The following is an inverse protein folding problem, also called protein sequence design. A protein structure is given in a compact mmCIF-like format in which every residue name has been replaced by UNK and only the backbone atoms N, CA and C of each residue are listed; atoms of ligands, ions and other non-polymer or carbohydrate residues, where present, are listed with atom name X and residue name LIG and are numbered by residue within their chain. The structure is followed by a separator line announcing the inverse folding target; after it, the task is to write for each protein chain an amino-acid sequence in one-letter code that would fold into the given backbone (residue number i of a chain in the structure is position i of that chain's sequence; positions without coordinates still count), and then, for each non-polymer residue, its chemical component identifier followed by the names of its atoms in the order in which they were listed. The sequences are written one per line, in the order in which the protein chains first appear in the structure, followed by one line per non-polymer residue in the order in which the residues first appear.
data_IF_823736255639
#
_entry.id   IF_823736255639
#
_cell.length_a   1.000
_cell.length_b   1.000
_cell.length_c   1.000
_cell.angle_alpha   90.00
_cell.angle_beta   90.00
_cell.angle_gamma   90.00
#
_symmetry.space_group_name_H-M   'P 1'
#
loop_
_entity.id
_entity.type
_entity.pdbx_description
1 polymer ?
#
# COMPACT_ATOMS: atom_id res chain seq x y z
N UNK A 1 28.87 0.49 -85.53
CA UNK A 1 29.45 0.16 -84.53
C UNK A 1 29.83 0.71 -83.57
N UNK A 2 28.80 0.68 -82.36
CA UNK A 2 29.16 1.59 -81.35
C UNK A 2 29.80 0.60 -80.03
N UNK A 3 31.14 0.40 -79.87
CA UNK A 3 31.06 -0.15 -78.57
C UNK A 3 30.23 0.71 -76.82
N UNK A 4 29.94 0.00 -76.32
CA UNK A 4 29.15 0.57 -75.16
C UNK A 4 30.47 0.07 -74.18
N UNK A 5 31.56 0.92 -73.06
CA UNK A 5 31.43 0.09 -72.06
C UNK A 5 30.66 0.53 -70.48
N UNK A 6 30.16 -0.35 -70.45
CA UNK A 6 29.68 -0.73 -69.11
C UNK A 6 30.96 -0.46 -67.84
N UNK A 7 31.18 0.33 -67.08
CA UNK A 7 31.79 0.67 -66.07
C UNK A 7 31.01 -0.10 -65.05
N UNK A 8 31.54 -1.18 -64.08
CA UNK A 8 31.02 -1.38 -62.97
C UNK A 8 31.43 -0.53 -61.75
N UNK A 9 30.42 -0.03 -61.45
CA UNK A 9 30.90 0.42 -59.61
C UNK A 9 30.06 -0.27 -58.49
N UNK A 10 31.64 -1.02 -58.09
CA UNK A 10 31.12 -1.73 -56.82
C UNK A 10 31.15 -0.61 -55.47
N UNK A 11 29.42 -0.85 -55.56
CA UNK A 11 29.10 0.18 -54.19
C UNK A 11 29.79 -1.36 -52.89
N UNK A 12 30.65 -0.29 -52.32
CA UNK A 12 30.80 -1.09 -50.97
C UNK A 12 29.79 -0.29 -50.02
N UNK A 13 29.29 -1.20 -49.57
CA UNK A 13 28.17 -1.28 -48.91
C UNK A 13 28.63 -1.31 -47.45
N UNK A 14 29.33 -0.36 -46.77
CA UNK A 14 29.16 -0.14 -44.94
C UNK A 14 28.26 -0.41 -44.10
N UNK A 15 28.31 -1.95 -43.68
CA UNK A 15 27.10 -2.57 -42.66
C UNK A 15 28.38 -1.91 -41.54
N UNK A 16 27.12 -0.69 -41.17
CA UNK A 16 27.65 -0.20 -39.51
C UNK A 16 26.44 -1.47 -38.49
N UNK A 17 27.45 -2.38 -37.96
CA UNK A 17 27.11 -2.81 -37.15
C UNK A 17 26.65 -1.91 -35.56
N UNK A 18 25.77 -1.50 -35.67
CA UNK A 18 25.40 -0.55 -34.06
C UNK A 18 25.17 -1.93 -32.56
N UNK A 19 26.16 -2.19 -32.26
CA UNK A 19 25.99 -2.46 -31.25
C UNK A 19 25.21 -2.01 -29.90
N UNK A 20 24.44 -1.91 -30.09
CA UNK A 20 23.39 -1.74 -28.88
C UNK A 20 23.93 -2.76 -28.03
N UNK A 21 24.78 -2.69 -27.14
CA UNK A 21 24.67 -2.65 -25.67
C UNK A 21 23.65 -3.11 -25.21
N UNK A 22 22.65 -3.63 -24.94
CA UNK A 22 21.63 -4.21 -23.98
C UNK A 22 22.43 -4.01 -22.60
N UNK A 23 22.46 -2.54 -22.24
CA UNK A 23 22.48 -2.77 -20.36
C UNK A 23 21.75 -3.53 -19.78
N UNK A 24 21.12 -4.90 -20.08
CA UNK A 24 20.56 -6.08 -19.04
C UNK A 24 21.20 -5.54 -17.52
N UNK A 25 20.32 -4.28 -16.58
CA UNK A 25 21.09 -4.11 -15.38
C UNK A 25 20.49 -5.52 -14.62
N UNK A 26 21.48 -6.62 -14.80
CA UNK A 26 21.56 -7.74 -13.99
C UNK A 26 21.13 -7.32 -12.71
N UNK A 27 20.00 -7.08 -12.55
CA UNK A 27 19.41 -7.28 -10.57
C UNK A 27 20.19 -8.60 -9.96
N UNK A 28 21.08 -8.16 -9.32
CA UNK A 28 21.57 -9.21 -8.77
C UNK A 28 20.62 -9.97 -7.34
N UNK A 29 20.40 -11.37 -7.76
CA UNK A 29 19.05 -11.70 -6.42
C UNK A 29 19.67 -11.06 -4.86
N UNK A 30 18.79 -10.84 -4.52
CA UNK A 30 18.66 -10.55 -2.96
C UNK A 30 19.90 -11.65 -2.35
N UNK A 31 20.86 -11.24 -1.44
CA UNK A 31 21.31 -11.97 -0.61
C UNK A 31 20.40 -11.79 0.71
N UNK A 32 20.47 -13.36 1.83
CA UNK A 32 20.31 -13.27 2.50
C UNK A 32 21.44 -13.49 4.10
N UNK A 33 20.99 -12.94 4.69
CA UNK A 33 21.78 -13.15 6.42
C UNK A 33 21.24 -13.65 7.07
N UNK A 34 21.51 -14.60 8.14
CA UNK A 34 21.24 -14.84 9.05
C UNK A 34 21.56 -14.28 10.74
N UNK A 35 20.52 -13.70 10.93
CA UNK A 35 21.08 -12.83 12.40
C UNK A 35 21.75 -13.77 13.67
N UNK A 36 23.06 -14.31 14.22
CA UNK A 36 23.30 -15.03 15.52
C UNK A 36 23.10 -14.28 16.26
N UNK A 37 23.01 -12.61 16.42
CA UNK A 37 22.97 -12.07 17.41
C UNK A 37 21.69 -10.92 16.98
N UNK A 38 21.03 -10.08 17.69
CA UNK A 38 20.52 -9.02 17.24
C UNK A 38 21.48 -7.47 16.59
N UNK A 39 21.53 -7.03 15.43
CA UNK A 39 21.83 -6.34 14.56
C UNK A 39 21.08 -5.14 13.88
N UNK A 40 21.97 -4.40 14.19
CA UNK A 40 21.35 -2.70 13.64
C UNK A 40 21.91 -2.60 12.11
N UNK A 41 21.11 -2.25 11.33
CA UNK A 41 21.10 -2.50 10.06
C UNK A 41 20.60 -1.03 9.40
N UNK A 42 20.95 -0.78 8.34
CA UNK A 42 20.13 -0.03 7.56
C UNK A 42 19.47 -0.21 6.75
N UNK A 43 17.62 -0.14 6.71
CA UNK A 43 16.90 -0.41 5.56
C UNK A 43 17.75 0.32 4.19
N UNK A 44 17.24 -0.33 3.01
CA UNK A 44 17.51 -0.38 1.73
C UNK A 44 17.07 1.18 1.19
N UNK A 45 17.17 1.95 0.86
CA UNK A 45 16.69 3.53 0.68
C UNK A 45 17.30 4.63 2.04
N UNK A 46 17.73 4.27 3.05
CA UNK A 46 18.49 4.83 4.21
C UNK A 46 19.98 5.36 3.79
N UNK A 47 20.25 6.88 3.46
CA UNK A 47 21.56 6.75 3.67
C UNK A 47 21.98 7.82 4.94
N UNK A 48 21.39 8.16 5.70
CA UNK A 48 21.59 8.93 7.18
C UNK A 48 20.14 8.27 7.97
N UNK A 49 20.66 8.71 9.11
CA UNK A 49 19.85 8.45 10.17
C UNK A 49 20.04 7.09 10.87
N UNK A 50 18.83 6.76 12.42
CA UNK A 50 19.52 5.55 13.02
C UNK A 50 19.18 4.52 12.45
N UNK A 51 19.97 3.50 13.21
CA UNK A 51 20.15 1.89 12.50
C UNK A 51 18.80 1.23 12.95
N UNK A 52 18.04 0.51 12.32
CA UNK A 52 17.08 -0.22 12.73
C UNK A 52 17.69 -1.44 13.35
N UNK A 53 17.25 -2.35 14.31
CA UNK A 53 17.28 -3.16 14.89
C UNK A 53 16.91 -4.43 14.55
N UNK A 54 17.46 -5.08 14.16
CA UNK A 54 16.62 -6.66 13.55
C UNK A 54 16.82 -7.74 14.90
N UNK A 55 16.36 -8.56 14.89
CA UNK A 55 15.87 -9.54 15.82
C UNK A 55 17.01 -10.97 15.79
N UNK A 56 17.88 -11.27 16.43
CA UNK A 56 18.29 -12.76 16.70
C UNK A 56 17.76 -13.96 16.51
N UNK A 57 18.31 -15.06 15.57
CA UNK A 57 18.05 -16.21 15.36
C UNK A 57 16.85 -15.92 14.09
N UNK A 58 16.54 -14.83 13.32
CA UNK A 58 16.23 -14.66 12.06
C UNK A 58 16.56 -14.31 11.04
N UNK A 59 16.29 -14.19 9.78
CA UNK A 59 16.99 -14.05 8.47
C UNK A 59 16.72 -12.37 7.70
N UNK A 60 17.70 -11.75 7.48
CA UNK A 60 17.21 -10.55 6.53
C UNK A 60 17.46 -10.78 5.18
N UNK A 61 16.80 -10.23 4.31
CA UNK A 61 17.12 -10.36 2.84
C UNK A 61 17.60 -9.00 2.74
N UNK A 62 18.53 -8.70 1.96
CA UNK A 62 19.90 -7.62 1.81
C UNK A 62 19.73 -7.34 0.59
N UNK A 63 19.77 -6.35 -0.01
CA UNK A 63 20.47 -5.93 -1.74
C UNK A 63 21.67 -6.14 -1.80
N UNK A 64 22.51 -5.64 -2.35
CA UNK A 64 23.39 -5.48 -3.55
C UNK A 64 24.38 -4.45 -2.22
N UNK A 65 23.82 -3.87 -2.06
CA UNK A 65 24.86 -2.68 -0.52
C UNK A 65 25.04 -2.88 0.14
N UNK A 66 23.88 -3.98 0.77
CA UNK A 66 23.71 -4.87 2.23
C UNK A 66 23.09 -4.07 2.91
N UNK A 67 22.08 -3.62 2.64
CA UNK A 67 20.82 -2.73 3.09
C UNK A 67 19.89 -3.93 3.21
N UNK A 68 18.90 -3.73 4.06
CA UNK A 68 17.85 -4.72 4.65
C UNK A 68 16.44 -4.46 3.42
N UNK A 69 16.21 -5.55 2.45
CA UNK A 69 14.81 -5.21 2.15
C UNK A 69 14.05 -5.89 3.32
N UNK A 70 14.12 -6.64 3.26
CA UNK A 70 12.96 -7.39 4.75
C UNK A 70 13.76 -8.04 5.83
N UNK A 71 13.32 -7.66 6.72
CA UNK A 71 13.94 -8.51 8.60
C UNK A 71 12.44 -8.55 9.46
N UNK A 72 13.04 -9.20 10.20
CA UNK A 72 12.34 -9.17 11.74
C UNK A 72 12.74 -8.16 12.55
N UNK A 73 11.95 -7.15 12.94
CA UNK A 73 12.06 -6.08 14.31
C UNK A 73 12.28 -6.70 15.42
N UNK A 74 13.42 -6.33 15.71
CA UNK A 74 13.67 -6.74 17.59
C UNK A 74 13.07 -5.84 18.26
N UNK A 75 12.47 -4.80 18.36
CA UNK A 75 11.51 -4.07 19.15
C UNK A 75 10.66 -3.37 18.63
N UNK A 76 9.34 -3.15 18.63
CA UNK A 76 8.43 -2.09 18.54
C UNK A 76 9.06 -1.15 18.42
N UNK A 77 8.89 -0.32 16.86
CA UNK A 77 10.10 0.64 16.13
C UNK A 77 8.89 1.73 15.03
N UNK A 78 8.99 2.63 15.39
CA UNK A 78 8.47 3.62 14.47
C UNK A 78 9.04 4.04 13.01
N UNK A 79 7.87 3.84 12.11
CA UNK A 79 8.25 3.83 10.56
C UNK A 79 7.80 4.48 9.71
N UNK A 80 8.38 4.68 8.87
CA UNK A 80 7.49 5.51 8.04
C UNK A 80 6.95 4.73 6.97
N UNK A 81 5.49 4.38 6.68
CA UNK A 81 4.94 3.65 5.66
C UNK A 81 4.78 4.49 4.41
N UNK A 82 4.49 3.18 3.13
CA UNK A 82 4.73 4.31 2.08
C UNK A 82 3.95 5.09 1.55
N UNK A 83 3.98 5.74 1.08
CA UNK A 83 2.83 7.36 1.00
C UNK A 83 2.55 7.76 2.23
N UNK A 84 3.60 7.86 3.13
CA UNK A 84 3.38 8.29 4.49
C UNK A 84 3.33 10.04 4.44
N UNK A 85 3.56 10.53 3.11
CA UNK A 85 3.23 12.30 2.59
C UNK A 85 1.93 12.58 2.78
N UNK A 86 1.27 11.66 2.02
CA UNK A 86 -0.22 11.19 1.73
C UNK A 86 -1.01 11.35 3.00
N UNK A 87 -0.27 10.58 3.99
CA UNK A 87 -0.97 10.26 5.37
C UNK A 87 -0.98 12.19 6.11
N UNK A 88 -0.07 12.74 5.87
CA UNK A 88 0.23 13.73 6.46
C UNK A 88 -0.44 15.37 6.02
N UNK A 89 -0.74 14.86 4.59
CA UNK A 89 -1.30 15.67 3.89
C UNK A 89 -3.02 16.04 4.39
N UNK A 90 -2.83 14.70 4.42
CA UNK A 90 -4.87 14.67 4.50
C UNK A 90 -5.12 14.84 5.61
N UNK A 91 -3.87 14.81 6.85
CA UNK A 91 -3.94 15.27 8.32
C UNK A 91 -3.64 16.42 8.30
N UNK A 92 -3.49 17.70 7.32
CA UNK A 92 -3.61 18.88 7.82
C UNK A 92 -4.50 19.56 7.07
N UNK A 93 -5.10 18.68 6.39
CA UNK A 93 -6.46 18.79 5.43
C UNK A 93 -7.50 18.92 6.05
N UNK A 94 -7.42 17.90 7.06
CA UNK A 94 -9.10 17.55 8.25
C UNK A 94 -8.83 18.29 9.38
N UNK A 95 -7.37 18.70 9.80
CA UNK A 95 -7.06 19.92 10.78
C UNK A 95 -7.38 21.44 10.23
N UNK A 96 -6.89 21.60 9.65
CA UNK A 96 -7.35 22.79 9.13
C UNK A 96 -9.08 23.29 8.86
N UNK A 97 -9.79 22.05 8.27
CA UNK A 97 -11.11 21.80 8.00
C UNK A 97 -11.81 22.23 9.05
N UNK A 98 -11.83 20.95 10.26
CA UNK A 98 -12.53 20.34 11.11
C UNK A 98 -12.38 21.89 12.11
N UNK A 99 -12.08 22.57 12.39
CA UNK A 99 -11.57 23.63 13.10
C UNK A 99 -12.80 24.84 12.40
N UNK A 100 -13.24 24.63 11.35
CA UNK A 100 -14.15 26.01 10.43
C UNK A 100 -15.64 25.28 9.74
N UNK A 101 -15.96 24.31 10.33
CA UNK A 101 -17.38 23.83 9.63
C UNK A 101 -17.99 23.48 10.37
N UNK A 102 -19.55 23.67 10.46
CA UNK A 102 -20.56 22.75 11.07
C UNK A 102 -20.71 21.35 10.61
N UNK A 103 -20.27 21.23 9.61
CA UNK A 103 -21.65 20.16 8.66
C UNK A 103 -20.42 18.85 8.35
N UNK A 104 -19.59 18.70 9.20
CA UNK A 104 -18.43 17.21 9.09
C UNK A 104 -19.14 16.36 9.91
N UNK A 105 -19.21 15.00 9.24
CA UNK A 105 -19.88 14.17 10.26
C UNK A 105 -19.34 13.65 11.57
N UNK A 106 -20.09 13.42 12.03
CA UNK A 106 -19.55 12.87 13.72
C UNK A 106 -18.77 12.05 13.69
N UNK A 107 -17.94 11.33 12.65
CA UNK A 107 -16.29 10.88 12.48
C UNK A 107 -15.22 11.54 12.78
N UNK A 108 -15.27 13.28 12.48
CA UNK A 108 -14.60 13.72 12.29
C UNK A 108 -14.60 14.54 13.82
N UNK A 109 -15.59 14.07 14.71
CA UNK A 109 -15.53 14.79 16.10
C UNK A 109 -14.84 14.18 16.78
N UNK A 110 -14.64 12.73 16.63
CA UNK A 110 -13.73 11.64 17.72
C UNK A 110 -12.35 12.22 17.59
N UNK A 111 -12.25 12.61 16.32
CA UNK A 111 -10.65 13.11 16.46
C UNK A 111 -10.48 14.53 17.40
N UNK A 112 -11.06 15.37 17.23
CA UNK A 112 -11.11 16.51 17.92
C UNK A 112 -10.93 16.91 19.56
N UNK A 113 -12.16 15.46 20.59
CA UNK A 113 -12.16 15.57 21.85
C UNK A 113 -11.22 15.26 22.23
N UNK A 114 -10.36 14.50 22.24
CA UNK A 114 -8.96 13.61 23.63
C UNK A 114 -7.77 13.94 23.09
N UNK A 115 -7.11 14.18 21.64
CA UNK A 115 -5.72 13.86 21.46
C UNK A 115 -5.45 15.25 20.86
N UNK A 116 -6.06 16.09 21.68
CA UNK A 116 -5.12 17.73 21.29
C UNK A 116 -3.30 17.07 21.72
N UNK A 117 -2.81 17.14 20.21
CA UNK A 117 -1.65 17.78 20.46
C UNK A 117 -0.30 16.89 21.18
N UNK A 118 -0.73 15.50 21.45
CA UNK A 118 0.56 15.03 21.58
C UNK A 118 1.33 14.15 20.63
N UNK A 119 0.75 14.63 19.21
CA UNK A 119 1.64 13.63 18.24
C UNK A 119 3.11 14.35 18.13
N UNK A 120 3.78 13.63 18.80
CA UNK A 120 5.20 14.17 18.90
C UNK A 120 5.41 14.23 18.04
N UNK A 121 6.59 15.22 17.67
CA UNK A 121 7.00 15.12 15.75
C UNK A 121 7.37 14.32 15.40
N UNK A 122 7.97 13.92 16.30
CA UNK A 122 8.62 11.69 16.55
C UNK A 122 7.85 11.32 15.75
N UNK A 123 6.07 11.32 15.68
CA UNK A 123 5.03 10.14 14.95
C UNK A 123 4.82 10.70 14.17
N UNK A 124 5.12 12.07 13.54
CA UNK A 124 4.55 12.24 12.38
C UNK A 124 4.99 11.72 11.20
N UNK A 125 3.46 10.86 10.32
CA UNK A 125 3.94 10.30 9.36
C UNK A 125 4.61 8.87 9.95
N UNK A 126 4.69 8.45 10.64
CA UNK A 126 5.45 7.15 11.32
C UNK A 126 3.89 6.17 11.84
N UNK A 127 4.49 4.88 11.97
CA UNK A 127 3.47 4.16 11.98
C UNK A 127 4.12 3.40 13.35
N UNK A 128 3.45 2.77 14.45
CA UNK A 128 4.63 2.54 14.96
C UNK A 128 4.32 0.59 14.44
N UNK A 129 5.08 -0.02 14.10
CA UNK A 129 5.12 -1.76 14.06
C UNK A 129 5.80 -2.34 14.62
N UNK A 130 5.44 -3.35 14.72
CA UNK A 130 5.06 -4.78 15.87
C UNK A 130 6.65 -5.23 16.29
N UNK A 131 7.58 -4.81 17.35
CA UNK A 131 8.67 -6.05 17.37
C UNK A 131 8.12 -7.62 17.17
N UNK A 132 9.23 -8.55 16.95
CA UNK A 132 8.98 -9.80 16.68
C UNK A 132 8.39 -10.09 15.44
N UNK A 133 8.06 -9.43 14.68
CA UNK A 133 7.42 -9.46 13.40
C UNK A 133 8.00 -9.16 12.05
N UNK A 134 8.13 -9.53 11.01
CA UNK A 134 8.20 -9.06 9.54
C UNK A 134 7.74 -7.92 9.26
N UNK A 135 9.00 -7.07 8.54
CA UNK A 135 8.50 -5.90 7.88
C UNK A 135 9.61 -6.08 6.76
N UNK A 136 8.98 -5.37 5.31
CA UNK A 136 9.04 -5.28 4.26
C UNK A 136 9.59 -3.77 3.92
N UNK A 137 10.40 -3.33 3.24
CA UNK A 137 11.14 -1.82 2.87
C UNK A 137 10.91 -1.80 1.60
N UNK A 138 10.48 -0.63 1.18
CA UNK A 138 10.01 -0.17 -0.69
C UNK A 138 11.83 0.33 -0.56
N UNK A 139 12.59 0.39 -1.73
CA UNK A 139 13.75 1.20 -2.42
C UNK A 139 13.61 2.51 -1.69
N UNK A 140 13.29 3.09 -1.65
CA UNK A 140 12.72 4.72 -0.81
C UNK A 140 13.18 4.66 0.94
N UNK A 141 13.33 3.60 1.49
CA UNK A 141 13.40 2.65 3.19
C UNK A 141 11.89 3.52 3.18
N UNK A 142 10.98 3.38 2.94
CA UNK A 142 9.09 2.80 3.66
C UNK A 142 9.36 1.73 3.89
N UNK A 143 8.10 1.60 4.88
CA UNK A 143 7.43 0.46 4.40
C UNK A 143 6.36 0.19 3.81
N UNK A 144 6.56 -0.93 2.95
CA UNK A 144 5.17 -1.69 1.91
C UNK A 144 4.56 -2.22 2.85
N UNK A 145 5.29 -3.17 3.85
CA UNK A 145 4.41 -4.14 4.50
C UNK A 145 4.84 -4.73 5.89
N UNK A 146 3.69 -4.43 7.05
CA UNK A 146 4.39 -4.86 8.41
C UNK A 146 3.05 -5.48 9.65
N UNK A 147 3.46 -5.69 10.11
CA UNK A 147 2.58 -5.98 11.57
C UNK A 147 2.57 -4.62 12.56
N UNK A 148 1.50 -3.93 12.82
CA UNK A 148 1.05 -2.64 13.44
C UNK A 148 1.30 -3.18 15.03
N UNK A 149 1.59 -2.76 15.62
CA UNK A 149 1.56 -2.44 17.14
C UNK A 149 0.20 -2.29 17.26
N UNK A 150 -0.01 -0.69 17.12
CA UNK A 150 -1.33 -0.19 17.93
C UNK A 150 -2.39 -0.11 16.44
N UNK A 151 -3.83 0.16 17.03
CA UNK A 151 -4.89 0.15 16.16
C UNK A 151 -4.30 2.04 15.27
N UNK A 152 -4.45 1.69 14.23
CA UNK A 152 -4.03 2.69 13.30
C UNK A 152 -4.83 3.00 12.36
N UNK A 153 -5.24 4.65 12.31
CA UNK A 153 -6.47 4.99 11.28
C UNK A 153 -5.20 5.65 10.26
N UNK A 154 -5.66 5.46 9.03
CA UNK A 154 -4.52 5.60 7.46
C UNK A 154 -5.86 6.14 6.42
N UNK A 155 -5.35 7.28 5.85
CA UNK A 155 -6.07 7.19 4.55
C UNK A 155 -5.82 6.44 3.32
N UNK A 156 -7.22 5.75 2.96
CA UNK A 156 -6.88 5.06 1.49
C UNK A 156 -6.23 5.48 0.17
N UNK A 157 -5.98 6.99 0.44
CA UNK A 157 -5.20 7.24 -0.81
C UNK A 157 -6.19 8.33 -2.07
N UNK A 158 -7.12 8.17 -1.59
CA UNK A 158 -8.67 8.99 -2.47
C UNK A 158 -8.97 9.69 -1.34
N UNK A 159 -9.43 11.17 -1.52
CA UNK A 159 -10.22 12.26 -0.72
C UNK A 159 -11.88 11.81 -0.36
N UNK A 160 -11.94 10.25 -1.13
CA UNK A 160 -13.21 9.33 -1.18
C UNK A 160 -14.07 9.04 -0.66
N UNK A 161 -12.46 8.41 0.74
CA UNK A 161 -13.06 7.30 1.79
C UNK A 161 -12.47 7.87 2.91
N UNK A 162 -11.73 9.17 3.21
CA UNK A 162 -11.27 9.30 4.18
C UNK A 162 -10.30 8.30 4.92
N UNK A 163 -10.57 8.38 6.45
CA UNK A 163 -9.33 7.64 7.35
C UNK A 163 -10.18 6.34 7.49
N UNK A 164 -9.51 4.99 7.50
CA UNK A 164 -10.10 4.01 8.21
C UNK A 164 -9.12 3.30 9.24
N UNK A 165 -9.80 2.97 10.53
CA UNK A 165 -9.38 2.26 11.25
C UNK A 165 -9.07 0.60 10.60
N UNK A 166 -7.83 0.48 11.05
CA UNK A 166 -7.02 -0.96 10.59
C UNK A 166 -6.54 -1.74 12.60
N UNK A 167 -7.06 -3.16 12.29
CA UNK A 167 -6.63 -3.31 13.69
C UNK A 167 -5.20 -3.41 14.07
N UNK A 168 -4.98 -3.32 15.46
CA UNK A 168 -3.51 -3.58 15.94
C UNK A 168 -3.45 -5.24 16.28
N UNK A 169 -2.31 -5.34 15.93
CA UNK A 169 -1.33 -7.20 15.87
C UNK A 169 -1.58 -7.54 14.46
N UNK A 170 -2.27 -7.16 13.43
CA UNK A 170 -2.42 -7.26 12.00
C UNK A 170 -1.32 -6.83 10.76
N UNK A 171 -1.34 -7.41 10.07
CA UNK A 171 -0.49 -6.68 8.66
C UNK A 171 -1.09 -5.45 8.12
N UNK A 172 -0.10 -4.37 7.58
CA UNK A 172 -0.83 -3.78 6.61
C UNK A 172 -0.07 -3.21 5.52
N UNK A 173 -0.28 -3.23 4.39
CA UNK A 173 0.30 -3.58 3.58
C UNK A 173 0.01 -2.14 2.23
N UNK A 174 0.94 -1.75 1.70
CA UNK A 174 1.09 -1.06 1.03
C UNK A 174 1.18 -1.02 -1.03
N UNK A 175 0.21 -0.34 -1.54
CA UNK A 175 1.35 -0.96 -2.29
C UNK A 175 2.33 0.39 -3.31
N UNK A 176 2.88 0.29 -3.99
CA UNK A 176 4.45 1.32 -4.60
C UNK A 176 4.07 2.94 -4.30
N UNK A 177 2.67 3.31 -4.94
CA UNK A 177 1.92 4.53 -4.68
C UNK A 177 1.97 4.97 -3.63
N UNK A 178 1.61 4.32 -2.55
CA UNK A 178 1.20 4.74 -1.04
C UNK A 178 -0.06 4.47 -0.86
N UNK A 179 -0.92 3.93 -1.65
CA UNK A 179 -2.00 3.21 -1.65
C UNK A 179 -2.37 2.25 -0.63
N UNK A 180 -3.26 2.11 0.24
CA UNK A 180 -3.64 0.90 1.10
C UNK A 180 -3.56 -0.40 0.41
N UNK A 181 -3.44 -1.10 0.16
CA UNK A 181 -3.61 -2.37 -0.18
C UNK A 181 -4.54 -3.37 0.34
N UNK A 182 -3.85 -3.64 1.26
CA UNK A 182 -4.55 -4.74 2.35
C UNK A 182 -4.50 -4.44 3.74
N UNK A 183 -5.46 -4.74 4.71
CA UNK A 183 -5.77 -4.53 6.31
C UNK A 183 -6.43 -5.54 6.56
N UNK A 184 -6.63 -5.12 8.30
CA UNK A 184 -7.79 -5.79 8.79
C UNK A 184 -8.13 -4.78 9.18
N UNK A 185 -9.58 -4.76 8.78
CA UNK A 185 -10.91 -3.37 9.52
C UNK A 185 -10.53 -3.45 11.11
N UNK A 186 -10.43 -2.19 12.09
CA UNK A 186 -10.87 -2.65 13.39
C UNK A 186 -12.26 -2.71 13.76
N UNK A 187 -13.20 -2.41 12.81
CA UNK A 187 -14.65 -2.06 13.37
C UNK A 187 -15.33 -2.13 11.93
N UNK A 188 -17.14 -2.02 12.47
CA UNK A 188 -17.70 -2.36 10.91
C UNK A 188 -17.59 -0.59 10.01
N UNK A 189 -17.42 -1.16 9.28
CA UNK A 189 -16.80 -0.12 8.27
C UNK A 189 -17.71 0.04 6.70
N UNK A 190 -18.00 1.32 6.63
CA UNK A 190 -18.80 1.29 5.30
C UNK A 190 -18.00 1.84 4.11
N UNK A 191 -18.25 1.39 3.32
CA UNK A 191 -16.76 1.53 1.83
C UNK A 191 -17.74 1.14 0.44
N UNK A 192 -16.71 1.10 -0.44
CA UNK A 192 -17.28 1.03 -1.55
C UNK A 192 -16.97 0.20 -2.63
N UNK A 193 -17.40 -1.33 -2.69
CA UNK A 193 -16.56 -2.03 -3.50
C UNK A 193 -16.32 -1.95 -4.41
N UNK A 194 -15.49 -2.44 -5.60
CA UNK A 194 -15.19 -2.20 -7.38
C UNK A 194 -16.40 -2.35 -8.01
N UNK A 195 -16.64 -1.92 -9.01
CA UNK A 195 -18.15 -1.59 -9.79
C UNK A 195 -19.30 -1.28 -9.36
N UNK A 196 -19.21 -0.79 -7.75
CA UNK A 196 -20.46 0.07 -7.94
C UNK A 196 -21.42 0.41 -7.94
N UNK A 197 -21.12 1.28 -9.42
CA UNK A 197 -21.18 2.31 -9.98
C UNK A 197 -22.68 1.63 -10.77
N UNK A 198 -22.50 0.32 -11.22
CA UNK A 198 -23.24 -0.61 -12.18
C UNK A 198 -23.43 -1.89 -11.29
N UNK A 199 -23.12 -2.49 -10.18
CA UNK A 199 -23.56 -3.67 -10.00
C UNK A 199 -24.74 -3.31 -8.49
N UNK A 200 -23.97 -2.35 -7.91
CA UNK A 200 -25.25 -1.89 -6.53
C UNK A 200 -26.06 -1.86 -6.71
N UNK A 201 -27.25 -2.85 -6.16
CA UNK A 201 -29.09 -2.78 -6.49
C UNK A 201 -29.49 -1.67 -5.55
N UNK A 202 -28.86 -1.62 -4.35
CA UNK A 202 -29.42 -0.15 -3.28
C UNK A 202 -28.89 1.06 -3.79
N UNK A 203 -29.31 2.05 -4.65
CA UNK A 203 -28.99 2.93 -4.42
C UNK A 203 -28.59 4.41 -3.73
N UNK A 204 -29.79 4.13 -2.81
CA UNK A 204 -29.87 5.30 -1.66
C UNK A 204 -28.43 5.06 -0.64
N UNK A 205 -27.94 3.51 -0.61
CA UNK A 205 -26.27 4.44 0.44
C UNK A 205 -25.25 5.07 -0.80
N UNK A 206 -25.90 4.88 -1.69
CA UNK A 206 -24.82 5.61 -3.00
C UNK A 206 -24.09 4.18 -3.22
N UNK A 207 -23.81 2.91 -3.28
CA UNK A 207 -22.99 2.31 -3.44
C UNK A 207 -22.16 1.55 -2.02
N UNK A 208 -22.68 2.65 -1.09
CA UNK A 208 -21.56 1.73 0.11
C UNK A 208 -22.29 0.98 0.75
N UNK A 209 -21.02 -0.43 0.93
CA UNK A 209 -21.62 -1.68 1.43
C UNK A 209 -20.88 -1.64 2.91
N UNK A 210 -21.90 -1.64 3.93
CA UNK A 210 -21.14 -2.05 5.04
C UNK A 210 -20.68 -3.54 5.09
N UNK A 211 -18.78 -3.53 5.74
CA UNK A 211 -17.97 -4.68 5.64
C UNK A 211 -17.86 -4.75 7.62
N UNK A 212 -17.66 -6.15 7.20
CA UNK A 212 -17.28 -6.55 8.75
C UNK A 212 -15.63 -6.26 9.51
N UNK A 213 -16.07 -5.54 10.55
CA UNK A 213 -14.84 -5.14 11.51
C UNK A 213 -14.23 -6.59 11.87
N UNK A 214 -12.70 -6.61 12.23
CA UNK A 214 -12.02 -7.40 12.21
C UNK A 214 -11.68 -9.02 11.09
N UNK A 215 -12.24 -8.23 10.12
CA UNK A 215 -12.00 -9.21 8.56
C UNK A 215 -11.07 -8.14 8.29
N UNK A 216 -10.55 -9.27 7.19
CA UNK A 216 -9.26 -8.93 6.18
C UNK A 216 -10.15 -8.05 5.00
N UNK A 217 -10.05 -7.19 4.20
CA UNK A 217 -10.35 -6.09 3.53
C UNK A 217 -9.08 -5.72 2.42
N UNK A 218 -8.91 -5.94 1.31
CA UNK A 218 -8.38 -5.50 0.16
C UNK A 218 -9.03 -4.36 -1.00
N UNK A 219 -7.87 -3.68 -1.01
CA UNK A 219 -8.21 -2.49 -1.75
C UNK A 219 -7.71 -2.25 -3.23
N UNK A 220 -8.24 -1.75 -4.48
CA UNK A 220 -7.67 -0.84 -5.48
C UNK A 220 -7.02 0.19 -5.02
N UNK A 221 -5.59 0.75 -6.05
CA UNK A 221 -5.10 1.95 -5.50
C UNK A 221 -5.71 3.00 -5.53
N UNK A 222 -6.81 3.63 -5.84
CA UNK A 222 -8.12 4.21 -5.37
C UNK A 222 -8.73 4.23 -4.43
N UNK A 223 -8.83 2.82 -3.64
CA UNK A 223 -9.27 2.80 -2.65
C UNK A 223 -10.79 2.33 -2.60
N UNK A 224 -10.67 1.28 -3.69
CA UNK A 224 -12.33 0.57 -3.57
C UNK A 224 -12.31 -0.62 -3.25
N UNK A 225 -12.89 -1.05 -2.60
CA UNK A 225 -12.78 -2.95 -1.74
C UNK A 225 -12.69 -3.60 -2.97
N UNK A 226 -11.97 -4.28 -3.26
CA UNK A 226 -11.76 -5.77 -4.52
C UNK A 226 -12.11 -7.10 -3.25
N UNK A 227 -11.89 -7.05 -2.12
CA UNK A 227 -12.36 -8.50 -1.09
C UNK A 227 -12.60 -8.02 0.61
N UNK A 228 -13.71 -8.52 0.80
CA UNK A 228 -13.88 -8.37 2.21
C UNK A 228 -14.78 -9.35 2.15
N UNK A 229 -15.24 -9.58 3.94
CA UNK A 229 -16.52 -9.79 4.74
C UNK A 229 -17.40 -8.66 4.60
N UNK A 230 -18.60 -8.92 4.06
CA UNK A 230 -19.68 -8.36 4.04
C UNK A 230 -20.62 -8.88 5.47
N UNK A 231 -20.82 -7.80 5.90
CA UNK A 231 -21.56 -7.73 7.45
C UNK A 231 -23.09 -8.59 7.59
N UNK A 232 -24.35 -7.63 6.43
CA UNK A 232 -25.47 -8.23 6.06
C UNK A 232 -25.80 -8.90 4.67
N UNK A 233 -26.54 -9.36 4.36
CA UNK A 233 -27.18 -9.45 3.17
C UNK A 233 -27.08 -8.45 2.48
N UNK A 234 -26.54 -8.87 1.10
CA UNK A 234 -26.52 -7.62 0.25
C UNK A 234 -27.02 -8.68 -0.95
N UNK A 235 -27.54 -7.50 -1.76
CA UNK A 235 -28.36 -7.88 -2.94
C UNK A 235 -27.38 -7.00 -4.02
N UNK A 236 -26.76 -7.36 -4.95
CA UNK A 236 -25.26 -7.14 -5.85
C UNK A 236 -26.26 -7.64 -7.45
N UNK A 237 -25.53 -7.24 -8.52
CA UNK A 237 -25.69 -7.06 -10.01
C UNK A 237 -24.23 -8.56 -10.30
N UNK A 238 -24.51 -9.73 -10.42
CA UNK A 238 -23.27 -10.32 -10.89
C UNK A 238 -23.92 -10.48 -12.31
N UNK A 239 -22.74 -10.20 -13.14
CA UNK A 239 -22.91 -10.13 -14.70
C UNK A 239 -24.26 -9.39 -15.17
N UNK A 240 -25.01 -8.87 -14.19
CA UNK A 240 -25.89 -8.11 -14.98
C UNK A 240 -27.38 -8.78 -14.12
N UNK A 241 -26.86 -9.67 -13.73
CA UNK A 241 -28.20 -10.45 -12.76
C UNK A 241 -28.21 -10.11 -11.24
N UNK A 242 -29.23 -10.07 -10.63
CA UNK A 242 -29.43 -9.72 -9.33
C UNK A 242 -28.92 -10.58 -8.54
N UNK A 243 -28.63 -10.67 -7.33
CA UNK A 243 -28.05 -12.36 -6.28
C UNK A 243 -28.21 -11.39 -5.46
N UNK A 244 -28.45 -12.75 -4.43
CA UNK A 244 -28.67 -12.01 -2.81
C UNK A 244 -27.03 -12.83 -2.27
N UNK A 245 -26.25 -12.16 -1.60
CA UNK A 245 -25.10 -12.60 -1.04
C UNK A 245 -25.37 -12.47 0.47
N UNK A 246 -24.97 -13.85 0.80
CA UNK A 246 -25.29 -14.11 2.50
C UNK A 246 -24.39 -12.66 3.56
N UNK A 247 -25.23 -12.11 4.25
CA UNK A 247 -24.22 -11.68 5.57
C UNK A 247 -23.36 -12.34 6.18
N UNK A 248 -21.84 -12.10 6.11
CA UNK A 248 -20.58 -13.33 6.56
C UNK A 248 -20.24 -13.37 5.69
N UNK A 249 -19.75 -13.25 4.68
CA UNK A 249 -19.68 -13.72 3.12
C UNK A 249 -18.36 -13.23 2.88
N UNK A 250 -17.29 -13.94 2.57
CA UNK A 250 -16.35 -13.41 1.85
C UNK A 250 -16.65 -13.12 0.53
N UNK A 251 -16.50 -11.66 -0.07
CA UNK A 251 -16.93 -11.63 -1.19
C UNK A 251 -15.40 -10.97 -1.95
N UNK A 252 -15.29 -11.27 -3.53
CA UNK A 252 -14.50 -10.77 -4.37
C UNK A 252 -14.90 -9.79 -5.31
N UNK A 253 -15.16 -8.59 -5.35
CA UNK A 253 -16.16 -7.26 -6.13
C UNK A 253 -14.89 -7.49 -7.57
N UNK A 254 -15.82 -7.22 -8.62
CA UNK A 254 -15.01 -6.86 -9.95
C UNK A 254 -15.56 -6.27 -10.62
N UNK A 255 -15.68 -5.55 -11.73
CA UNK A 255 -16.18 -4.72 -12.13
C UNK A 255 -17.50 -5.49 -12.76
N UNK A 256 -17.48 -6.26 -13.24
CA UNK A 256 -18.50 -7.06 -13.73
C UNK A 256 -19.82 -7.81 -12.55
N UNK A 257 -19.18 -8.01 -11.20
CA UNK A 257 -19.87 -8.30 -10.53
C UNK A 257 -18.86 -9.05 -8.89
N UNK A 258 -19.81 -9.85 -8.29
CA UNK A 258 -19.21 -10.37 -6.97
C UNK A 258 -18.71 -11.83 -7.06
#
# INVERSE_FOLDING_TARGET
LIKIQTKSILAKTAVVISLCALCSSVFAAPTSKGLTKSEELYPQGWTVGDQIKFKKGTTASLNDNGAVISGVLASDTYLRPQGWQRIINDYYFVSAYTNRSPFFPRYYRYWNNNSTYNIALSSYGHIRYKGGTAVTFSEQGTVLNGTIADETTVGLGSEKYGFIAFKSGTILDFYNDGAVKKGTLAEDTKLRPVGWQNNAVDMENAGFVEFKGKSIVSFTPDGEVTNCTVKEPLKWKDNGVEIELPGGSIINFTEQGA
#
